data_IF_122238843476
#
_entry.id   IF_122238843476
#
_cell.length_a   1.000
_cell.length_b   1.000
_cell.length_c   1.000
_cell.angle_alpha   90.00
_cell.angle_beta   90.00
_cell.angle_gamma   90.00
#
_symmetry.space_group_name_H-M   'P 1'
#
loop_
_entity.id
_entity.type
_entity.pdbx_description
1 polymer ?
#
# COMPACT_ATOMS: atom_id res chain seq x y z
N UNK A 1 -17.11 -12.48 -75.60
CA UNK A 1 -17.32 -12.25 -73.80
C UNK A 1 -16.78 -13.93 -73.10
N UNK A 2 -15.97 -13.76 -72.32
CA UNK A 2 -15.93 -14.69 -71.24
C UNK A 2 -16.23 -14.13 -70.15
N UNK A 3 -17.04 -15.38 -69.24
CA UNK A 3 -17.30 -14.82 -67.84
C UNK A 3 -16.56 -14.30 -66.74
N UNK A 4 -16.89 -13.40 -66.01
CA UNK A 4 -16.43 -13.21 -64.94
C UNK A 4 -16.41 -14.08 -63.96
N UNK A 5 -15.62 -14.79 -63.30
CA UNK A 5 -15.79 -15.34 -62.36
C UNK A 5 -15.73 -15.00 -60.84
N UNK A 6 -17.22 -15.45 -60.19
CA UNK A 6 -17.21 -14.23 -58.62
C UNK A 6 -16.14 -14.90 -57.63
N UNK A 7 -15.52 -13.71 -56.81
CA UNK A 7 -14.82 -13.70 -55.37
C UNK A 7 -15.36 -14.49 -54.83
N UNK A 8 -15.18 -15.22 -54.08
CA UNK A 8 -15.84 -15.87 -53.10
C UNK A 8 -15.45 -14.79 -51.49
N UNK A 9 -16.58 -15.07 -51.19
CA UNK A 9 -16.91 -14.16 -49.78
C UNK A 9 -15.94 -14.60 -48.82
N UNK A 10 -15.21 -14.15 -47.70
CA UNK A 10 -15.20 -14.14 -46.71
C UNK A 10 -15.74 -14.95 -45.15
N UNK A 11 -15.71 -15.74 -44.96
CA UNK A 11 -16.28 -16.58 -43.60
C UNK A 11 -16.38 -15.29 -42.76
N UNK A 12 -17.67 -14.51 -42.49
CA UNK A 12 -17.76 -13.65 -41.02
C UNK A 12 -17.68 -14.52 -39.97
N UNK A 13 -17.11 -14.52 -39.10
CA UNK A 13 -17.09 -15.26 -37.82
C UNK A 13 -17.61 -14.70 -36.96
N UNK A 14 -18.58 -15.13 -36.73
CA UNK A 14 -20.12 -14.80 -35.46
C UNK A 14 -19.28 -14.27 -34.06
N UNK A 15 -19.23 -12.76 -34.01
CA UNK A 15 -19.09 -12.12 -32.99
C UNK A 15 -19.05 -13.24 -31.51
N UNK A 16 -17.74 -13.51 -30.74
CA UNK A 16 -17.91 -14.24 -29.32
C UNK A 16 -19.07 -13.63 -28.54
N UNK A 17 -20.31 -14.23 -28.43
CA UNK A 17 -21.15 -14.36 -27.95
C UNK A 17 -21.00 -14.70 -26.55
N UNK A 18 -21.29 -13.79 -25.55
CA UNK A 18 -21.60 -14.41 -23.81
C UNK A 18 -20.46 -14.82 -22.68
N UNK A 19 -19.99 -13.51 -22.35
CA UNK A 19 -19.00 -13.56 -21.38
C UNK A 19 -19.60 -12.43 -20.31
N UNK A 20 -20.12 -11.61 -20.94
CA UNK A 20 -20.52 -10.31 -20.28
C UNK A 20 -21.86 -10.25 -19.31
N UNK A 21 -22.37 -11.46 -19.21
CA UNK A 21 -23.74 -11.38 -18.01
C UNK A 21 -23.06 -12.04 -16.55
N UNK A 22 -22.18 -12.90 -16.34
CA UNK A 22 -22.01 -13.15 -15.09
C UNK A 22 -21.06 -12.12 -14.80
N UNK A 23 -20.05 -11.59 -14.99
CA UNK A 23 -19.51 -10.77 -14.83
C UNK A 23 -20.06 -9.35 -13.71
N UNK A 24 -21.29 -8.48 -14.24
CA UNK A 24 -21.57 -7.81 -13.88
C UNK A 24 -22.34 -8.14 -12.58
N UNK A 25 -22.80 -9.43 -12.27
CA UNK A 25 -23.66 -9.41 -10.88
C UNK A 25 -22.51 -9.86 -9.97
N UNK A 26 -21.25 -10.49 -10.16
CA UNK A 26 -19.99 -11.11 -9.36
C UNK A 26 -19.47 -9.53 -9.14
N UNK A 27 -19.49 -8.64 -9.86
CA UNK A 27 -18.92 -7.44 -9.38
C UNK A 27 -19.52 -6.48 -8.55
N UNK A 28 -21.26 -6.46 -8.22
CA UNK A 28 -21.77 -6.01 -7.16
C UNK A 28 -22.03 -6.44 -5.87
N UNK A 29 -21.36 -7.79 -5.98
CA UNK A 29 -21.77 -8.59 -4.44
C UNK A 29 -20.77 -8.17 -3.54
N UNK A 30 -18.94 -7.93 -4.64
CA UNK A 30 -18.36 -7.69 -3.73
C UNK A 30 -18.13 -6.35 -3.32
N UNK A 31 -18.89 -5.45 -3.89
CA UNK A 31 -18.73 -3.86 -3.36
C UNK A 31 -19.88 -3.58 -2.64
N UNK A 32 -20.38 -4.46 -2.17
CA UNK A 32 -21.63 -4.36 -1.13
C UNK A 32 -20.94 -5.52 -0.06
N UNK A 33 -20.38 -5.78 -0.11
CA UNK A 33 -19.77 -6.51 0.57
C UNK A 33 -18.51 -5.80 1.77
N UNK A 34 -17.97 -5.38 0.35
CA UNK A 34 -16.74 -3.69 1.12
C UNK A 34 -17.57 -2.86 1.66
N UNK A 35 -18.84 -2.36 1.35
CA UNK A 35 -19.81 -1.57 1.94
C UNK A 35 -20.82 -1.57 3.22
N UNK A 36 -20.86 -3.33 3.11
CA UNK A 36 -21.13 -4.09 4.37
C UNK A 36 -20.28 -3.79 5.91
N UNK A 37 -19.10 -4.05 4.86
CA UNK A 37 -17.93 -4.31 6.12
C UNK A 37 -17.76 -3.05 7.10
N UNK A 38 -17.25 -1.68 6.30
CA UNK A 38 -17.17 -0.54 6.56
C UNK A 38 -19.05 -0.05 7.39
N UNK A 39 -19.74 -0.27 6.70
CA UNK A 39 -21.18 -0.21 7.62
C UNK A 39 -20.86 -1.09 8.99
N UNK A 40 -20.83 -2.20 9.12
CA UNK A 40 -20.61 -2.86 10.03
C UNK A 40 -19.50 -2.82 11.25
N UNK A 41 -18.48 -1.81 10.95
CA UNK A 41 -17.38 -1.87 11.77
C UNK A 41 -17.85 -0.36 12.13
N UNK A 42 -18.77 0.60 11.22
CA UNK A 42 -19.39 2.20 11.94
C UNK A 42 -20.02 1.50 12.73
N UNK A 43 -20.66 0.93 13.07
CA UNK A 43 -21.33 0.34 14.32
C UNK A 43 -20.77 0.17 15.57
N UNK A 44 -19.31 0.22 15.40
CA UNK A 44 -18.44 0.23 16.70
C UNK A 44 -18.74 1.46 17.80
N UNK A 45 -19.33 2.53 17.15
CA UNK A 45 -19.39 3.46 17.42
C UNK A 45 -21.08 4.13 17.73
N UNK A 46 -21.78 3.48 17.00
CA UNK A 46 -22.95 3.59 17.44
C UNK A 46 -23.84 2.59 18.78
N UNK A 47 -23.42 1.20 18.28
CA UNK A 47 -24.12 -0.32 18.67
C UNK A 47 -22.81 -0.91 19.18
N UNK A 48 -21.96 -0.81 20.06
CA UNK A 48 -20.71 -1.70 20.27
C UNK A 48 -21.15 -3.47 20.13
N UNK A 49 -22.72 -3.76 21.03
CA UNK A 49 -23.28 -4.93 21.16
C UNK A 49 -23.55 -5.36 19.99
N UNK A 50 -24.43 -4.55 19.09
CA UNK A 50 -24.54 -5.34 17.56
C UNK A 50 -23.09 -5.64 16.65
N UNK A 51 -22.16 -4.52 16.64
CA UNK A 51 -20.66 -4.57 16.47
C UNK A 51 -19.88 -6.02 16.63
N UNK A 52 -19.99 -5.97 18.29
CA UNK A 52 -19.38 -7.33 18.60
C UNK A 52 -20.00 -9.17 17.86
N UNK A 53 -21.70 -8.93 17.14
CA UNK A 53 -22.03 -9.89 17.08
C UNK A 53 -22.15 -10.08 15.56
N UNK A 54 -21.90 -8.94 14.45
CA UNK A 54 -22.41 -8.76 13.24
C UNK A 54 -20.71 -9.23 12.99
N UNK A 55 -20.03 -8.21 13.20
CA UNK A 55 -18.05 -8.17 12.44
C UNK A 55 -17.86 -9.67 12.53
N UNK A 56 -17.83 -10.87 13.57
CA UNK A 56 -17.72 -12.07 13.59
C UNK A 56 -18.48 -12.98 12.56
N UNK A 57 -19.48 -12.63 12.43
CA UNK A 57 -20.72 -13.48 11.68
C UNK A 57 -20.47 -13.03 9.99
N UNK A 58 -19.85 -11.85 9.93
CA UNK A 58 -19.16 -11.34 8.51
C UNK A 58 -18.50 -12.19 7.87
N UNK A 59 -17.43 -12.15 9.19
CA UNK A 59 -15.73 -13.25 8.72
C UNK A 59 -15.95 -14.34 8.73
N UNK A 60 -16.71 -15.27 9.55
CA UNK A 60 -17.23 -16.32 9.20
C UNK A 60 -18.02 -16.74 8.24
N UNK A 61 -18.39 -16.34 7.63
CA UNK A 61 -19.56 -16.58 6.30
C UNK A 61 -18.27 -16.11 5.52
N UNK A 62 -17.59 -15.19 5.01
CA UNK A 62 -16.88 -14.80 4.13
C UNK A 62 -15.85 -15.87 4.28
N UNK A 63 -15.27 -15.91 5.23
CA UNK A 63 -14.68 -17.51 5.92
C UNK A 63 -14.84 -18.81 4.97
N UNK A 64 -16.61 -18.78 5.36
CA UNK A 64 -16.91 -20.43 5.20
C UNK A 64 -17.03 -20.24 2.94
N UNK A 65 -17.20 -19.15 2.59
CA UNK A 65 -17.35 -19.25 1.40
C UNK A 65 -15.92 -19.33 0.84
N UNK A 66 -15.09 -18.98 1.02
CA UNK A 66 -13.89 -19.17 0.93
C UNK A 66 -13.07 -20.09 0.67
N UNK A 67 -13.31 -20.87 1.85
CA UNK A 67 -12.92 -22.54 2.26
C UNK A 67 -13.98 -22.96 1.11
N UNK A 68 -14.98 -23.08 1.06
CA UNK A 68 -15.67 -23.65 -0.14
C UNK A 68 -15.08 -23.56 -1.83
N UNK A 69 -14.79 -22.45 -1.95
CA UNK A 69 -14.80 -21.71 -2.97
C UNK A 69 -13.18 -21.96 -3.58
N UNK A 70 -12.17 -22.10 -2.65
CA UNK A 70 -10.69 -22.11 -2.89
C UNK A 70 -10.69 -23.72 -3.52
N UNK A 71 -11.32 -24.58 -3.25
CA UNK A 71 -10.31 -26.05 -3.92
C UNK A 71 -10.96 -25.73 -5.44
N UNK A 72 -12.18 -25.24 -5.92
CA UNK A 72 -12.54 -25.24 -7.50
C UNK A 72 -11.64 -23.61 -7.98
N UNK A 73 -10.74 -23.46 -7.70
CA UNK A 73 -9.78 -22.11 -8.13
C UNK A 73 -9.08 -22.30 -8.97
N UNK A 74 -9.98 -21.79 -10.59
CA UNK A 74 -8.83 -22.60 -11.38
C UNK A 74 -7.86 -21.85 -11.86
N UNK A 75 -6.89 -20.54 -11.10
CA UNK A 75 -5.95 -20.28 -11.40
C UNK A 75 -4.94 -20.49 -10.71
N UNK A 76 -4.75 -21.20 -9.84
CA UNK A 76 -4.00 -22.39 -8.88
C UNK A 76 -1.80 -22.17 -9.25
N UNK A 77 -2.25 -22.27 -10.90
CA UNK A 77 -0.95 -22.15 -11.42
C UNK A 77 -0.51 -21.08 -11.60
N UNK A 78 -1.41 -20.11 -11.84
CA UNK A 78 -0.64 -18.52 -11.96
C UNK A 78 -0.54 -18.28 -10.32
N UNK A 79 -1.18 -18.32 -9.82
CA UNK A 79 -0.61 -17.88 -8.09
C UNK A 79 0.48 -18.61 -7.53
N UNK A 80 0.84 -19.64 -8.20
CA UNK A 80 2.02 -20.40 -7.68
C UNK A 80 3.19 -19.50 -8.39
N UNK A 81 3.03 -18.87 -9.33
CA UNK A 81 4.06 -18.44 -10.25
C UNK A 81 4.40 -16.96 -9.86
N UNK A 82 3.05 -16.58 -9.37
CA UNK A 82 3.51 -15.38 -8.46
C UNK A 82 3.81 -15.29 -6.74
N UNK A 83 4.42 -16.73 -6.37
CA UNK A 83 4.31 -16.77 -4.89
C UNK A 83 5.59 -15.83 -4.59
N UNK A 84 7.25 -16.40 -5.77
CA UNK A 84 8.53 -15.96 -5.31
C UNK A 84 8.21 -14.41 -5.48
N UNK A 85 7.29 -13.49 -6.09
CA UNK A 85 7.43 -12.64 -6.16
C UNK A 85 6.97 -11.78 -5.15
N UNK A 86 5.87 -12.24 -4.77
CA UNK A 86 4.99 -12.26 -3.28
C UNK A 86 5.98 -12.08 -2.13
N UNK A 87 6.58 -13.11 -1.92
CA UNK A 87 7.80 -13.38 -1.06
C UNK A 87 8.75 -12.52 -0.93
N UNK A 88 9.42 -12.06 -2.22
CA UNK A 88 10.37 -11.09 -2.06
C UNK A 88 9.54 -9.71 -1.77
N UNK A 89 8.78 -9.47 -2.54
CA UNK A 89 7.96 -7.74 -2.06
C UNK A 89 7.50 -8.05 -0.61
N UNK A 90 7.20 -9.17 -0.11
CA UNK A 90 6.88 -9.02 1.56
C UNK A 90 8.21 -9.09 2.68
N UNK A 91 8.91 -9.59 2.38
CA UNK A 91 10.56 -9.42 2.50
C UNK A 91 10.86 -7.97 2.66
N UNK A 92 11.02 -7.60 1.37
CA UNK A 92 11.31 -5.73 0.74
C UNK A 92 10.31 -5.49 1.59
N UNK A 93 8.68 -5.42 1.80
CA UNK A 93 8.32 -4.60 3.06
C UNK A 93 8.55 -4.33 4.36
N UNK A 94 8.57 -5.42 4.83
CA UNK A 94 8.86 -5.66 6.09
C UNK A 94 10.35 -5.23 6.51
N UNK A 95 11.32 -5.06 5.61
CA UNK A 95 12.65 -4.59 5.64
C UNK A 95 12.74 -3.07 5.48
N UNK A 96 11.69 -2.42 4.45
CA UNK A 96 11.02 -0.78 4.58
C UNK A 96 10.30 -0.47 5.68
N UNK A 97 9.61 -1.40 6.36
CA UNK A 97 8.94 -1.34 7.60
C UNK A 97 10.33 -0.97 8.61
N UNK A 98 10.91 -1.85 9.26
CA UNK A 98 12.10 -1.77 9.78
C UNK A 98 13.30 -0.66 9.32
N UNK A 99 13.42 -0.29 8.42
CA UNK A 99 14.12 0.78 8.17
C UNK A 99 13.29 2.02 8.62
N UNK A 100 12.10 2.19 8.21
CA UNK A 100 11.13 3.55 8.72
C UNK A 100 11.50 3.26 10.49
N UNK A 101 10.66 2.54 11.18
CA UNK A 101 10.73 2.31 12.87
C UNK A 101 11.89 2.88 13.10
N UNK A 102 13.43 2.63 12.13
CA UNK A 102 14.53 3.41 13.12
C UNK A 102 14.61 4.79 12.68
N UNK A 103 14.33 5.06 11.40
CA UNK A 103 14.35 6.25 11.14
C UNK A 103 13.32 7.57 11.67
N UNK A 104 12.23 6.55 11.78
CA UNK A 104 11.08 7.67 12.87
C UNK A 104 11.55 7.66 14.49
N UNK A 105 12.56 6.37 14.86
CA UNK A 105 12.79 6.50 16.40
C UNK A 105 13.99 7.94 16.46
N UNK A 106 14.90 7.44 15.37
CA UNK A 106 16.29 8.47 15.65
C UNK A 106 15.92 10.02 15.54
N UNK A 107 14.81 10.74 14.66
CA UNK A 107 14.64 11.77 14.41
C UNK A 107 13.71 12.24 15.39
N UNK A 108 12.67 11.46 15.99
CA UNK A 108 11.66 11.56 17.09
C UNK A 108 13.01 12.22 18.40
N UNK A 109 14.09 11.47 18.40
CA UNK A 109 14.82 11.67 19.85
C UNK A 109 15.92 12.74 19.23
N UNK A 110 16.72 12.90 18.37
CA UNK A 110 17.69 13.06 17.82
C UNK A 110 18.06 15.01 18.45
N UNK A 111 16.77 15.81 18.92
CA UNK A 111 15.98 17.04 18.58
C UNK A 111 16.09 17.33 20.35
N UNK A 112 15.75 16.03 20.92
CA UNK A 112 15.31 16.23 22.32
C UNK A 112 13.94 16.57 22.66
N UNK A 113 13.07 16.34 23.51
CA UNK A 113 11.76 16.98 24.05
C UNK A 113 11.98 18.28 23.98
N UNK A 114 12.68 19.33 24.47
CA UNK A 114 12.55 20.52 24.13
C UNK A 114 12.13 21.14 22.69
N UNK A 115 12.93 20.98 22.24
CA UNK A 115 12.99 21.15 20.41
C UNK A 115 11.08 20.99 20.46
N UNK A 116 10.55 19.51 20.38
CA UNK A 116 9.01 19.38 20.11
C UNK A 116 8.07 20.34 21.16
N UNK A 117 8.43 20.88 22.15
CA UNK A 117 7.78 22.10 22.69
C UNK A 117 7.60 23.07 22.57
N UNK A 118 8.95 23.60 22.38
CA UNK A 118 9.14 25.08 22.01
C UNK A 118 9.03 25.46 20.20
N UNK A 119 9.14 24.37 19.10
CA UNK A 119 9.09 24.90 18.23
C UNK A 119 7.25 24.81 17.79
N UNK A 120 6.94 26.23 17.45
CA UNK A 120 6.07 26.23 16.81
C UNK A 120 5.51 25.53 15.74
N UNK A 121 4.71 24.85 15.39
CA UNK A 121 3.95 24.45 13.74
C UNK A 121 3.90 25.14 12.80
N UNK A 122 4.54 24.65 11.69
CA UNK A 122 4.35 25.49 10.22
C UNK A 122 2.75 25.84 10.14
N UNK A 123 2.33 27.06 9.71
CA UNK A 123 1.40 27.66 9.46
C UNK A 123 1.22 26.69 8.07
N UNK A 124 -0.18 26.27 8.38
CA UNK A 124 -1.11 25.18 7.49
C UNK A 124 -2.07 26.23 7.39
N UNK A 125 -2.35 26.85 5.80
CA UNK A 125 -3.09 27.33 5.20
C UNK A 125 -4.16 26.69 4.62
N UNK A 126 -3.72 25.07 4.32
CA UNK A 126 -5.20 24.28 4.16
C UNK A 126 -5.76 24.02 5.15
N UNK A 127 -5.44 24.08 6.40
CA UNK A 127 -5.85 23.66 7.59
C UNK A 127 -6.78 24.68 7.93
N UNK A 128 -6.87 26.08 7.73
CA UNK A 128 -7.15 27.23 7.98
C UNK A 128 -8.52 27.27 7.15
N UNK A 129 -8.27 27.06 5.96
CA UNK A 129 -9.29 27.22 5.03
C UNK A 129 -10.23 25.30 5.33
N UNK A 130 -9.77 24.65 5.79
CA UNK A 130 -11.08 23.32 5.75
C UNK A 130 -11.69 23.89 7.45
N UNK A 131 -10.94 24.74 8.32
CA UNK A 131 -11.74 25.05 9.61
C UNK A 131 -12.03 26.36 9.20
N UNK A 132 -12.42 26.96 8.24
CA UNK A 132 -13.23 28.48 7.57
C UNK A 132 -14.18 27.90 6.81
N UNK A 133 -14.00 27.12 6.07
CA UNK A 133 -15.10 25.86 5.88
C UNK A 133 -16.50 24.97 6.73
N UNK A 134 -16.16 24.68 7.91
CA UNK A 134 -16.75 24.26 9.12
C UNK A 134 -17.56 25.40 9.57
N UNK A 135 -17.30 26.62 9.35
CA UNK A 135 -18.21 27.55 9.94
C UNK A 135 -19.41 28.22 9.15
N UNK A 136 -18.51 28.08 8.15
CA UNK A 136 -20.01 28.13 6.97
C UNK A 136 -20.98 27.27 6.61
N UNK A 137 -20.29 26.18 6.20
CA UNK A 137 -21.38 24.67 5.98
C UNK A 137 -22.25 24.74 7.03
N UNK A 138 -23.46 23.99 6.61
CA UNK A 138 -24.56 23.56 7.68
C UNK A 138 -23.97 22.29 8.40
N UNK A 139 -24.46 22.46 9.28
CA UNK A 139 -24.28 21.02 10.96
C UNK A 139 -24.00 20.07 10.32
N UNK A 140 -24.97 19.62 9.74
CA UNK A 140 -25.07 17.86 9.31
C UNK A 140 -23.76 17.42 8.06
N UNK A 141 -23.42 18.55 7.55
CA UNK A 141 -22.41 18.02 6.40
C UNK A 141 -21.09 17.95 7.29
N UNK A 142 -20.62 19.16 8.43
CA UNK A 142 -20.08 19.44 9.43
C UNK A 142 -19.24 18.19 10.09
N UNK A 143 -20.96 18.12 10.60
CA UNK A 143 -20.92 16.65 11.52
C UNK A 143 -20.34 15.29 10.44
N UNK A 144 -20.72 15.07 9.44
CA UNK A 144 -20.64 13.92 8.33
C UNK A 144 -18.88 14.19 8.00
N UNK A 145 -18.49 15.21 7.84
CA UNK A 145 -17.06 15.45 7.83
C UNK A 145 -16.16 15.23 8.93
N UNK A 146 -17.01 15.22 9.82
CA UNK A 146 -16.31 14.69 11.88
C UNK A 146 -16.69 13.22 11.91
N UNK A 147 -17.43 12.92 11.51
CA UNK A 147 -17.47 11.27 11.41
C UNK A 147 -16.67 10.44 11.21
N UNK A 148 -16.10 9.90 11.92
CA UNK A 148 -15.18 8.41 11.81
C UNK A 148 -15.73 7.72 11.06
N UNK A 149 -15.80 7.76 9.55
CA UNK A 149 -16.52 6.80 8.92
C UNK A 149 -15.23 5.76 8.20
N UNK A 150 -14.00 6.38 7.96
CA UNK A 150 -13.33 5.55 7.46
C UNK A 150 -11.92 5.76 8.41
N UNK A 151 -11.13 4.57 8.82
CA UNK A 151 -9.60 4.22 9.22
C UNK A 151 -8.30 3.80 8.39
N UNK A 152 -7.16 3.44 8.65
CA UNK A 152 -6.37 3.54 7.96
C UNK A 152 -6.31 1.51 7.75
N UNK A 153 -6.87 0.77 9.01
CA UNK A 153 -7.60 -0.34 9.17
C UNK A 153 -8.54 -1.25 7.86
N UNK A 154 -9.45 -0.08 8.06
CA UNK A 154 -10.58 -0.96 6.26
C UNK A 154 -9.53 -0.57 5.51
N UNK A 155 -8.59 0.40 5.12
CA UNK A 155 -8.08 0.37 3.99
C UNK A 155 -7.67 -0.52 3.83
N UNK A 156 -6.79 -1.34 4.70
CA UNK A 156 -6.10 -2.52 4.35
C UNK A 156 -6.82 -3.91 4.41
N UNK A 157 -8.21 -3.97 5.29
CA UNK A 157 -9.78 -4.62 4.80
C UNK A 157 -9.52 -4.95 3.45
N UNK A 158 -10.03 -3.65 2.92
CA UNK A 158 -10.02 -3.11 1.54
C UNK A 158 -9.44 -3.55 0.34
N UNK A 159 -8.37 -3.45 0.94
CA UNK A 159 -7.21 -4.50 -0.03
C UNK A 159 -7.16 -5.98 0.26
N UNK A 160 -7.74 -6.40 1.17
CA UNK A 160 -7.55 -7.48 1.74
C UNK A 160 -8.65 -8.19 1.17
N UNK A 161 -9.41 -7.56 0.82
CA UNK A 161 -11.18 -7.75 0.22
C UNK A 161 -11.01 -7.78 -1.39
N UNK A 162 -10.00 -7.28 -1.80
CA UNK A 162 -9.14 -7.48 -2.82
C UNK A 162 -8.64 -8.50 -3.18
N UNK A 163 -7.93 -9.42 -2.36
CA UNK A 163 -8.08 -11.07 -1.95
C UNK A 163 -8.98 -11.81 -2.32
N UNK A 164 -9.69 -11.61 -2.07
CA UNK A 164 -11.21 -12.72 -1.98
C UNK A 164 -11.47 -12.58 -3.44
N UNK A 165 -11.65 -11.19 -4.01
CA UNK A 165 -12.26 -10.61 -5.22
C UNK A 165 -11.33 -11.41 -6.38
N UNK A 166 -10.09 -11.78 -6.27
CA UNK A 166 -8.94 -12.85 -6.87
C UNK A 166 -9.83 -14.08 -7.45
N UNK A 167 -10.07 -14.87 -5.67
CA UNK A 167 -10.75 -16.62 -5.86
C UNK A 167 -11.89 -16.03 -6.43
N UNK A 168 -12.89 -15.10 -6.96
CA UNK A 168 -14.13 -15.08 -7.08
C UNK A 168 -14.25 -15.14 -8.63
N UNK A 169 -12.81 -14.94 -9.10
CA UNK A 169 -12.42 -14.75 -10.49
C UNK A 169 -12.92 -13.10 -11.25
N UNK A 170 -13.66 -12.23 -10.01
CA UNK A 170 -13.75 -10.98 -10.43
C UNK A 170 -12.54 -10.63 -11.18
N UNK A 171 -11.43 -10.49 -10.62
CA UNK A 171 -10.35 -9.47 -11.52
C UNK A 171 -9.69 -10.49 -12.32
N UNK A 172 -9.18 -10.14 -13.20
CA UNK A 172 -8.48 -10.65 -14.27
C UNK A 172 -7.03 -11.05 -14.16
N UNK A 173 -6.38 -10.91 -13.26
CA UNK A 173 -5.36 -11.55 -13.02
C UNK A 173 -4.67 -11.95 -11.86
N UNK A 174 -3.94 -12.76 -11.34
CA UNK A 174 -3.47 -13.49 -10.07
C UNK A 174 -3.67 -12.82 -8.73
N UNK A 175 -4.61 -12.99 -7.65
CA UNK A 175 -4.17 -12.67 -6.16
C UNK A 175 -3.02 -12.24 -5.77
N UNK A 176 -1.69 -12.76 -5.74
CA UNK A 176 -0.96 -12.88 -4.80
C UNK A 176 0.02 -11.48 -6.05
N UNK A 177 -0.12 -11.77 -7.47
CA UNK A 177 0.41 -10.52 -8.46
C UNK A 177 -0.06 -9.73 -7.88
N UNK A 178 -1.31 -8.92 -7.66
CA UNK A 178 -2.13 -7.75 -7.07
C UNK A 178 -1.29 -7.26 -5.80
N UNK A 179 -1.13 -8.37 -4.53
CA UNK A 179 -0.66 -8.42 -3.72
C UNK A 179 0.79 -7.85 -3.93
N UNK A 180 1.60 -8.71 -4.30
CA UNK A 180 2.90 -8.24 -4.37
C UNK A 180 3.42 -6.60 -5.05
N UNK A 181 2.42 -6.11 -6.27
CA UNK A 181 2.82 -4.66 -6.34
C UNK A 181 2.10 -4.41 -5.88
N UNK A 182 0.95 -3.77 -4.43
CA UNK A 182 0.82 -3.74 -3.42
C UNK A 182 2.06 -2.91 -2.51
N UNK A 183 2.11 -4.23 -2.18
CA UNK A 183 3.11 -4.75 -0.94
C UNK A 183 4.17 -3.58 -1.66
N UNK A 184 4.74 -4.19 -2.85
CA UNK A 184 6.45 -3.24 -3.33
C UNK A 184 6.40 -1.78 -3.47
N UNK A 185 5.04 -1.20 -4.11
CA UNK A 185 5.01 0.16 -4.44
C UNK A 185 5.13 0.29 -2.87
N UNK A 186 4.19 0.04 -1.90
CA UNK A 186 4.02 0.25 -0.32
C UNK A 186 5.68 0.32 0.10
N UNK A 187 6.24 -0.51 -0.37
CA UNK A 187 7.80 -0.30 0.21
C UNK A 187 8.85 0.86 -0.33
N UNK A 188 8.49 1.14 -1.68
CA UNK A 188 9.07 1.79 -2.22
C UNK A 188 8.84 3.12 -1.51
N UNK A 189 7.24 3.70 -1.32
CA UNK A 189 6.51 4.52 -1.07
C UNK A 189 7.13 4.90 0.71
N UNK A 190 7.11 3.86 1.36
CA UNK A 190 7.81 3.79 3.04
C UNK A 190 9.25 4.21 3.10
N UNK A 191 9.73 3.69 1.98
CA UNK A 191 11.72 4.11 1.88
C UNK A 191 11.59 5.55 1.39
N UNK A 192 11.03 6.30 0.44
CA UNK A 192 10.88 7.44 0.04
C UNK A 192 10.26 8.57 1.15
N UNK A 193 9.71 7.81 1.95
CA UNK A 193 9.30 8.65 3.02
C UNK A 193 10.38 8.50 4.35
N UNK A 194 10.88 7.70 4.50
CA UNK A 194 12.10 7.35 5.54
C UNK A 194 13.03 8.11 4.77
N UNK A 195 13.73 7.97 3.90
CA UNK A 195 14.58 9.08 3.46
C UNK A 195 14.52 10.42 3.08
N UNK A 196 13.42 11.15 2.99
CA UNK A 196 13.01 12.42 2.94
C UNK A 196 12.90 13.33 4.32
N UNK A 197 12.50 12.15 5.11
CA UNK A 197 12.10 12.46 6.74
C UNK A 197 13.34 12.08 7.70
N UNK A 198 14.55 11.26 7.10
CA UNK A 198 15.85 11.45 7.49
C UNK A 198 16.95 12.83 7.05
N UNK A 199 16.31 13.35 5.79
CA UNK A 199 17.55 13.96 5.03
C UNK A 199 16.59 15.42 6.05
N UNK A 200 15.41 15.17 6.26
CA UNK A 200 14.88 17.23 6.96
C UNK A 200 13.92 16.62 8.01
N UNK A 201 14.27 17.11 9.29
CA UNK A 201 12.99 17.21 10.18
C UNK A 201 12.47 18.22 10.38
N UNK A 202 11.14 17.82 10.02
CA UNK A 202 9.67 19.23 10.46
C UNK A 202 9.28 19.20 11.59
N UNK A 203 8.90 20.04 12.51
CA UNK A 203 8.31 20.33 12.96
C UNK A 203 6.68 19.64 13.11
N UNK A 204 6.48 19.23 14.17
CA UNK A 204 5.08 18.23 14.73
C UNK A 204 4.02 19.23 14.33
N UNK A 205 2.58 19.37 13.50
CA UNK A 205 1.55 19.78 14.04
C UNK A 205 0.64 19.20 15.30
N UNK A 206 1.19 18.75 15.99
CA UNK A 206 1.28 18.28 17.51
C UNK A 206 2.29 18.06 18.34
N UNK A 207 2.63 19.74 19.08
CA UNK A 207 3.99 19.40 19.93
C UNK A 207 3.82 18.44 20.81
N UNK A 208 2.64 18.35 21.68
CA UNK A 208 2.48 17.69 22.49
C UNK A 208 2.57 16.08 22.30
N UNK A 209 3.19 15.72 21.09
CA UNK A 209 2.76 14.16 20.73
C UNK A 209 3.52 13.61 21.48
N UNK A 210 5.47 14.19 21.14
CA UNK A 210 6.65 13.59 21.26
C UNK A 210 6.55 13.33 23.15
N UNK A 211 5.95 14.54 23.76
CA UNK A 211 5.34 14.40 25.53
C UNK A 211 4.80 13.16 25.45
N UNK A 212 3.27 12.98 25.42
CA UNK A 212 2.53 11.81 25.31
C UNK A 212 2.91 10.58 25.07
N UNK A 213 4.40 10.51 24.37
CA UNK A 213 4.24 9.36 23.59
C UNK A 213 5.87 8.52 23.89
N UNK A 214 6.64 9.35 24.39
CA UNK A 214 8.14 8.97 24.41
C UNK A 214 9.05 9.55 25.80
N UNK A 215 9.74 9.04 25.89
CA UNK A 215 10.39 9.51 27.55
C UNK A 215 11.67 9.41 26.76
N UNK A 216 11.90 10.75 26.31
CA UNK A 216 13.49 11.35 25.84
C UNK A 216 14.15 12.15 26.42
N UNK A 217 15.19 12.02 26.46
CA UNK A 217 16.19 13.35 27.16
C UNK A 217 15.77 14.69 26.59
N UNK A 218 15.60 15.79 27.16
CA UNK A 218 14.68 17.74 27.03
C UNK A 218 15.81 17.80 25.92
N UNK A 219 17.57 17.65 25.95
CA UNK A 219 18.60 18.00 25.10
C UNK A 219 18.52 17.48 23.94
N UNK A 220 19.19 17.95 22.77
CA UNK A 220 19.99 17.02 21.36
C UNK A 220 20.98 16.73 21.88
N UNK A 221 20.85 15.44 21.13
CA UNK A 221 21.75 14.64 21.30
C UNK A 221 23.29 14.93 21.14
N UNK A 222 24.28 15.07 21.71
CA UNK A 222 25.53 15.22 21.73
C UNK A 222 26.28 15.72 20.08
N UNK A 223 26.44 14.63 19.24
CA UNK A 223 26.73 14.86 18.27
C UNK A 223 25.94 15.96 17.15
N UNK A 224 24.50 15.84 16.95
CA UNK A 224 23.88 16.37 16.82
C UNK A 224 23.50 18.43 17.16
N UNK A 225 24.22 18.50 18.28
CA UNK A 225 23.94 20.25 18.79
C UNK A 225 24.89 21.02 18.03
N UNK A 226 26.09 20.35 17.21
CA UNK A 226 26.90 21.19 16.52
C UNK A 226 25.83 21.60 15.09
N UNK A 227 25.43 20.65 14.61
CA UNK A 227 25.30 21.05 13.30
C UNK A 227 23.38 21.59 13.64
N UNK A 228 22.87 21.45 14.80
CA UNK A 228 21.45 21.95 15.19
C UNK A 228 21.78 23.63 15.53
N UNK A 229 22.14 23.63 16.64
CA UNK A 229 21.93 24.85 17.47
C UNK A 229 22.75 26.24 16.24
N UNK A 230 23.39 26.23 15.32
CA UNK A 230 23.40 27.20 14.75
C UNK A 230 22.28 28.09 13.80
N UNK A 231 21.66 27.25 13.82
CA UNK A 231 19.79 27.20 13.39
C UNK A 231 18.76 28.08 14.25
N UNK A 232 19.13 27.96 15.64
CA UNK A 232 17.97 28.33 16.65
C UNK A 232 18.55 28.95 17.18
N UNK A 233 20.00 30.14 17.07
CA UNK A 233 20.52 31.12 17.54
C UNK A 233 20.44 32.14 17.24
N UNK A 234 20.09 32.61 15.95
CA UNK A 234 19.84 34.07 15.05
C UNK A 234 20.78 34.12 14.33
N UNK A 235 20.71 34.72 12.92
CA UNK A 235 20.42 35.01 11.70
C UNK A 235 22.37 35.70 11.58
N UNK A 236 23.28 35.98 12.49
CA UNK A 236 24.40 35.83 12.03
C UNK A 236 25.04 34.75 12.38
N UNK A 237 24.58 33.88 13.11
CA UNK A 237 25.33 32.13 13.12
C UNK A 237 24.96 31.69 12.21
N UNK A 238 23.59 31.42 11.47
CA UNK A 238 24.03 30.86 10.14
C UNK A 238 24.42 31.44 9.09
N UNK A 239 24.85 33.27 8.64
CA UNK A 239 25.20 33.74 8.16
C UNK A 239 26.94 33.45 7.82
N UNK A 240 27.49 33.03 9.09
CA UNK A 240 29.18 32.15 9.17
C UNK A 240 28.76 31.07 8.92
N UNK A 241 27.88 29.94 9.39
CA UNK A 241 27.96 28.65 8.68
C UNK A 241 27.64 28.89 7.26
N UNK A 242 27.56 29.36 6.37
CA UNK A 242 26.96 30.18 4.88
C UNK A 242 28.50 30.35 4.63
N UNK A 243 29.38 31.19 5.43
CA UNK A 243 30.67 31.95 4.64
C UNK A 243 31.79 31.24 4.57
N UNK A 244 31.86 30.19 6.07
CA UNK A 244 32.90 29.68 6.53
C UNK A 244 32.50 28.16 5.86
N UNK A 245 31.48 27.39 5.49
CA UNK A 245 31.15 26.07 5.88
C UNK A 245 31.64 25.07 6.49
N UNK A 246 31.52 25.79 7.75
CA UNK A 246 31.29 25.11 8.92
C UNK A 246 30.53 24.97 10.35
N UNK A 247 30.21 23.95 10.93
CA UNK A 247 29.04 23.93 12.14
C UNK A 247 30.06 24.69 12.85
N UNK A 248 29.40 25.58 13.71
CA UNK A 248 29.82 26.65 14.85
C UNK A 248 28.98 26.71 16.41
N UNK A 249 29.06 26.17 17.04
CA UNK A 249 28.43 25.81 18.07
C UNK A 249 28.81 25.67 19.23
N UNK A 250 28.63 26.37 20.46
CA UNK A 250 29.16 26.15 21.62
C UNK A 250 28.40 24.85 21.80
N UNK A 251 29.03 23.71 22.12
CA UNK A 251 28.41 22.56 23.09
C UNK A 251 27.93 22.26 24.24
N UNK A 252 26.58 22.60 24.41
CA UNK A 252 26.33 22.58 25.92
C UNK A 252 27.00 20.88 26.23
N UNK A 253 27.56 20.68 27.56
CA UNK A 253 27.77 19.90 28.36
C UNK A 253 26.38 19.16 29.14
N UNK A 254 25.50 18.16 29.01
CA UNK A 254 24.78 17.32 29.51
C UNK A 254 25.38 15.95 30.17
N UNK A 255 24.64 15.46 31.00
CA UNK A 255 24.40 14.45 31.57
C UNK A 255 24.64 13.38 30.67
N UNK A 256 26.10 12.51 31.13
CA UNK A 256 25.95 10.98 30.13
C UNK A 256 25.00 9.97 30.19
N UNK A 257 24.58 10.15 28.61
CA UNK A 257 23.69 9.46 28.38
C UNK A 257 23.35 7.72 28.83
N UNK A 258 22.04 7.47 28.78
CA UNK A 258 21.68 5.58 29.28
C UNK A 258 22.63 5.17 28.15
N UNK A 259 23.17 4.03 28.56
CA UNK A 259 23.84 3.26 27.43
C UNK A 259 23.53 1.54 27.74
N UNK A 260 22.41 1.10 27.32
CA UNK A 260 22.63 -0.21 27.60
C UNK A 260 23.66 -1.17 26.97
N UNK A 261 23.68 -2.44 27.18
CA UNK A 261 24.31 -3.71 27.34
C UNK A 261 23.77 -4.27 26.28
N UNK A 262 23.55 -3.65 24.86
CA UNK A 262 23.05 -4.67 23.44
C UNK A 262 23.36 -6.16 22.62
N UNK A 263 24.54 -6.05 23.99
CA UNK A 263 25.69 -7.19 22.56
C UNK A 263 26.17 -6.50 21.67
N UNK A 264 25.72 -7.67 20.25
CA UNK A 264 25.56 -6.79 18.81
C UNK A 264 24.88 -5.79 18.37
N UNK A 265 23.80 -5.49 19.21
CA UNK A 265 22.77 -4.59 19.21
C UNK A 265 22.85 -3.20 19.82
N UNK A 266 24.30 -2.80 20.27
CA UNK A 266 24.56 -1.90 20.95
C UNK A 266 25.20 -0.74 20.18
N UNK A 267 25.23 -0.76 18.62
CA UNK A 267 25.54 0.69 18.06
C UNK A 267 24.06 1.01 17.76
N UNK A 268 22.66 0.03 18.01
CA UNK A 268 21.71 1.25 17.29
C UNK A 268 21.34 1.85 19.01
N UNK A 269 22.21 2.03 20.06
CA UNK A 269 22.08 2.80 20.85
C UNK A 269 22.44 4.17 20.68
N UNK A 270 23.44 4.59 19.65
CA UNK A 270 22.92 6.31 19.66
C UNK A 270 22.28 6.28 18.74
N UNK A 271 21.40 5.74 18.03
CA UNK A 271 20.31 5.86 16.94
C UNK A 271 18.43 6.32 17.64
N UNK A 272 18.99 4.99 18.38
CA UNK A 272 17.26 4.68 19.21
C UNK A 272 17.33 5.42 20.69
N UNK A 273 18.73 5.84 21.00
CA UNK A 273 18.94 7.19 22.30
C UNK A 273 17.56 6.17 23.12
N UNK A 274 18.28 5.29 24.09
CA UNK A 274 17.17 4.04 25.26
C UNK A 274 17.13 5.37 26.43
N UNK A 275 16.35 5.61 27.36
CA UNK A 275 16.23 5.85 28.50
C UNK A 275 16.00 4.84 29.12
N UNK A 276 16.17 5.12 30.97
CA UNK A 276 16.05 3.83 31.85
C UNK A 276 14.18 3.52 32.18
N UNK A 277 14.17 4.47 31.82
CA UNK A 277 11.96 4.12 31.94
C UNK A 277 11.35 3.09 30.48
N UNK A 278 12.16 2.92 29.29
CA UNK A 278 11.70 2.55 28.15
C UNK A 278 11.61 1.16 27.91
N UNK A 279 12.26 0.67 29.13
CA UNK A 279 12.61 -0.95 29.19
C UNK A 279 13.97 -1.13 28.20
N UNK A 280 14.70 -2.47 28.77
CA UNK A 280 16.02 -3.08 28.49
C UNK A 280 16.19 -3.24 27.11
N UNK A 281 14.88 -3.49 26.64
CA UNK A 281 14.91 -4.24 24.98
C UNK A 281 15.03 -2.98 23.82
N UNK A 282 16.14 -2.96 22.99
CA UNK A 282 16.24 -2.63 21.27
C UNK A 282 14.85 -2.53 20.55
N UNK A 283 14.24 -4.01 20.99
CA UNK A 283 12.79 -4.03 20.41
C UNK A 283 11.71 -3.56 21.08
N UNK A 284 11.74 -3.62 21.94
CA UNK A 284 10.51 -2.69 22.82
C UNK A 284 10.68 -1.19 22.21
N UNK A 285 11.89 -0.21 22.12
CA UNK A 285 11.66 1.13 21.67
C UNK A 285 11.18 0.77 20.11
N UNK A 286 11.49 -0.38 19.21
CA UNK A 286 11.06 -0.48 17.92
C UNK A 286 9.38 -0.47 17.75
N UNK A 287 9.19 -1.57 18.31
CA UNK A 287 7.62 -1.56 18.60
C UNK A 287 6.95 -0.22 18.91
N UNK A 288 7.12 0.98 19.73
CA UNK A 288 7.12 2.07 19.96
C UNK A 288 6.90 3.02 19.12
N UNK A 289 8.22 3.21 18.23
CA UNK A 289 8.23 3.84 17.33
C UNK A 289 7.55 4.19 15.95
N UNK A 290 6.64 2.81 15.90
CA UNK A 290 5.27 3.05 14.72
C UNK A 290 4.69 4.37 15.26
N UNK A 291 5.00 5.33 14.46
CA UNK A 291 3.64 6.69 14.48
C UNK A 291 4.72 7.50 15.45
N UNK A 292 5.26 8.27 14.40
CA UNK A 292 6.31 9.53 14.94
C UNK A 292 5.83 10.79 14.72
N UNK A 293 5.83 11.24 16.24
CA UNK A 293 5.83 12.44 16.32
C UNK A 293 5.85 14.25 15.42
N UNK A 294 7.63 13.74 14.68
CA UNK A 294 7.57 14.58 13.57
C UNK A 294 7.18 14.53 12.83
N UNK A 295 6.70 15.68 11.83
CA UNK A 295 6.10 15.25 10.53
C UNK A 295 6.96 14.34 9.49
N UNK A 296 6.23 13.79 8.80
CA UNK A 296 6.94 13.10 7.43
C UNK A 296 6.07 13.57 6.65
N UNK A 297 7.25 14.24 5.67
CA UNK A 297 6.77 15.22 4.32
C UNK A 297 5.81 14.47 3.56
N UNK A 298 5.37 13.37 3.29
CA UNK A 298 4.37 12.94 3.22
C UNK A 298 3.30 11.83 4.00
N UNK A 299 2.30 11.64 4.39
CA UNK A 299 1.42 10.64 5.06
C UNK A 299 1.14 9.84 4.98
N UNK A 300 1.51 8.48 5.59
CA UNK A 300 1.41 7.07 5.54
C UNK A 300 0.09 6.43 5.27
N UNK A 301 -0.88 7.27 6.27
CA UNK A 301 -2.27 6.42 6.05
C UNK A 301 -2.78 6.88 4.82
N UNK A 302 -2.33 8.04 4.00
CA UNK A 302 -2.92 8.90 2.86
C UNK A 302 -2.19 7.29 1.40
N UNK A 303 -0.78 7.58 1.66
CA UNK A 303 -0.77 6.36 0.72
C UNK A 303 -0.84 5.30 0.56
N UNK A 304 -1.34 4.81 1.89
CA UNK A 304 -2.63 3.30 1.85
C UNK A 304 -3.73 3.52 1.48
N UNK A 305 -4.04 4.38 2.28
CA UNK A 305 -5.22 4.72 0.96
C UNK A 305 -5.68 5.02 -0.15
N UNK A 306 -4.51 5.66 -0.92
CA UNK A 306 -4.52 5.92 -2.51
C UNK A 306 -3.77 4.74 -2.93
N UNK A 307 -3.11 4.03 -2.55
CA UNK A 307 -2.63 2.62 -2.96
C UNK A 307 -3.89 1.25 -2.90
N UNK A 308 -4.95 1.74 -2.34
CA UNK A 308 -6.20 0.41 -2.13
C UNK A 308 -7.06 1.30 -2.81
N UNK A 309 -7.17 2.64 -3.31
CA UNK A 309 -8.10 3.20 -4.04
C UNK A 309 -7.68 2.71 -5.60
N UNK A 310 -6.43 3.06 -5.93
CA UNK A 310 -5.63 2.44 -7.36
C UNK A 310 -5.64 1.47 -7.28
N UNK A 311 -5.42 0.23 -6.82
CA UNK A 311 -5.81 -1.18 -6.60
C UNK A 311 -7.38 -1.68 -7.47
N UNK A 312 -8.24 -0.13 -6.21
CA UNK A 312 -9.47 -0.84 -6.49
C UNK A 312 -10.03 -0.71 -7.88
N UNK A 313 -9.46 0.46 -8.49
CA UNK A 313 -9.55 1.09 -9.86
C UNK A 313 -9.43 0.48 -10.85
N UNK A 314 -8.20 -0.06 -10.75
CA UNK A 314 -7.69 -1.31 -11.81
C UNK A 314 -8.76 -2.03 -11.58
N UNK A 315 -9.25 -2.81 -10.14
CA UNK A 315 -9.73 -4.17 -10.29
C UNK A 315 -11.04 -4.11 -10.74
N UNK A 316 -12.22 -2.72 -10.45
CA UNK A 316 -13.70 -3.07 -10.31
C UNK A 316 -14.29 -1.59 -10.91
N UNK A 317 -13.33 -0.97 -11.36
CA UNK A 317 -14.03 0.75 -11.88
C UNK A 317 -15.52 1.23 -11.67
N UNK A 318 -16.00 2.01 -11.99
CA UNK A 318 -16.97 2.76 -12.11
C UNK A 318 -17.38 3.13 -10.69
N UNK A 319 -18.78 3.45 -10.09
CA UNK A 319 -19.20 4.20 -8.93
C UNK A 319 -18.30 3.66 -7.66
N UNK A 320 -18.60 2.33 -7.77
CA UNK A 320 -17.61 1.77 -6.62
C UNK A 320 -15.94 2.33 -6.83
N UNK A 321 -15.53 2.34 -7.55
CA UNK A 321 -14.45 3.26 -7.51
C UNK A 321 -14.55 4.81 -6.89
N UNK A 322 -15.63 5.55 -7.64
CA UNK A 322 -15.77 6.58 -7.44
C UNK A 322 -16.04 7.21 -5.89
N UNK A 323 -16.79 5.86 -5.24
CA UNK A 323 -17.09 6.43 -3.34
C UNK A 323 -15.70 5.99 -2.95
N UNK A 324 -15.03 4.59 -3.01
CA UNK A 324 -13.23 4.73 -2.19
C UNK A 324 -12.12 6.00 -2.90
N UNK A 325 -12.44 7.03 -3.52
CA UNK A 325 -11.61 8.37 -3.55
C UNK A 325 -12.38 9.04 -2.75
N UNK A 326 -13.53 9.04 -2.97
CA UNK A 326 -14.63 9.92 -1.94
C UNK A 326 -14.22 9.82 -0.51
N UNK A 327 -14.14 8.53 -0.20
CA UNK A 327 -13.40 8.21 1.06
C UNK A 327 -11.93 8.72 1.10
N UNK A 328 -11.12 8.44 0.39
CA UNK A 328 -9.78 8.89 0.50
C UNK A 328 -9.26 10.79 0.51
N UNK A 329 -10.28 11.14 -0.12
CA UNK A 329 -10.42 12.79 0.39
C UNK A 329 -11.01 13.03 1.38
N UNK A 330 -12.08 11.92 1.85
CA UNK A 330 -12.57 12.58 3.49
C UNK A 330 -12.00 11.81 4.34
N UNK A 331 -10.89 11.40 4.42
CA UNK A 331 -9.52 10.80 5.28
C UNK A 331 -8.24 11.86 5.34
N UNK A 332 -8.11 12.53 3.74
CA UNK A 332 -7.18 13.53 3.81
C UNK A 332 -8.09 14.99 4.62
N UNK A 333 -8.91 15.10 4.25
CA UNK A 333 -9.49 16.12 5.37
C UNK A 333 -9.43 15.84 6.72
N UNK A 334 -9.73 14.96 7.23
CA UNK A 334 -9.48 14.38 8.35
C UNK A 334 -8.16 14.34 9.06
N UNK A 335 -7.31 13.61 8.32
CA UNK A 335 -5.61 13.80 8.93
C UNK A 335 -5.58 15.74 8.46
N UNK A 336 -5.86 16.14 8.08
CA UNK A 336 -5.38 17.55 8.53
C UNK A 336 -6.28 18.49 9.56
N UNK A 337 -7.32 18.23 9.22
CA UNK A 337 -8.44 19.09 10.31
C UNK A 337 -8.18 18.77 11.82
N UNK A 338 -7.73 17.27 11.80
CA UNK A 338 -7.40 16.86 13.18
C UNK A 338 -5.83 17.07 13.42
N UNK A 339 -4.76 17.78 12.89
CA UNK A 339 -3.52 18.10 12.66
C UNK A 339 -2.44 16.77 13.05
N UNK A 340 -3.32 15.58 12.55
CA UNK A 340 -2.29 14.25 12.37
C UNK A 340 -1.35 14.74 11.37
N UNK A 341 -1.32 15.63 10.15
CA UNK A 341 -0.41 15.78 9.25
C UNK A 341 -0.55 17.36 8.65
N UNK A 342 -0.03 18.23 8.47
CA UNK A 342 -0.05 19.17 7.32
C UNK A 342 -0.96 18.55 5.64
N UNK A 343 -1.56 20.00 5.69
CA UNK A 343 -2.06 19.87 4.06
C UNK A 343 -1.41 19.51 3.11
N UNK A 344 -0.05 19.67 3.15
CA UNK A 344 0.59 19.47 1.80
C UNK A 344 1.05 18.12 1.82
N UNK A 345 1.46 16.90 2.96
CA UNK A 345 2.18 16.27 3.36
C UNK A 345 0.58 14.83 2.83
N UNK A 346 -0.82 15.38 2.92
CA UNK A 346 -1.80 14.30 2.52
C UNK A 346 -1.88 14.83 0.83
N UNK A 347 -1.85 16.08 0.49
CA UNK A 347 -1.97 16.19 -1.10
C UNK A 347 -0.59 15.27 -1.81
N UNK A 348 0.43 15.18 -1.33
CA UNK A 348 1.84 14.90 -1.91
C UNK A 348 1.85 13.30 -1.63
N UNK A 349 1.47 12.83 -0.75
CA UNK A 349 0.95 11.47 -0.21
C UNK A 349 0.08 10.95 -1.43
N UNK A 350 -1.27 12.08 -2.11
CA UNK A 350 -1.78 11.48 -3.40
C UNK A 350 -1.36 10.90 -4.81
N UNK A 351 -0.40 12.19 -4.88
CA UNK A 351 0.44 12.62 -5.96
C UNK A 351 1.10 11.42 -6.08
N UNK A 352 2.27 11.53 -5.23
CA UNK A 352 3.10 10.48 -5.36
C UNK A 352 2.72 9.21 -5.08
N UNK A 353 1.55 8.67 -4.54
CA UNK A 353 0.93 7.25 -4.23
C UNK A 353 0.48 6.75 -5.83
N UNK A 354 -0.21 7.58 -6.45
CA UNK A 354 -0.54 7.51 -8.01
C UNK A 354 0.33 7.32 -8.67
N UNK A 355 1.77 8.42 -9.34
CA UNK A 355 2.84 8.06 -10.08
C UNK A 355 3.37 6.30 -9.15
N UNK A 356 3.64 6.46 -8.40
CA UNK A 356 4.86 4.63 -7.83
C UNK A 356 3.52 4.17 -8.29
N UNK A 357 2.29 3.86 -7.91
CA UNK A 357 1.57 2.87 -8.19
C UNK A 357 1.51 2.49 -9.96
N UNK A 358 1.56 3.73 -10.83
CA UNK A 358 1.75 3.71 -12.26
C UNK A 358 3.15 3.81 -12.86
N UNK A 359 4.44 3.63 -12.08
CA UNK A 359 5.55 3.34 -12.08
C UNK A 359 5.73 2.04 -11.86
N UNK A 360 5.09 1.14 -10.96
CA UNK A 360 4.83 -0.17 -10.36
C UNK A 360 3.55 -1.27 -11.28
N UNK A 361 3.44 -0.54 -12.61
CA UNK A 361 2.76 -1.08 -13.20
C UNK A 361 2.93 -2.52 -13.66
N UNK A 362 4.57 -2.46 -14.05
CA UNK A 362 5.11 -3.36 -14.70
C UNK A 362 5.00 -5.04 -14.00
N UNK A 363 4.96 -4.71 -12.84
CA UNK A 363 4.91 -6.04 -11.84
C UNK A 363 3.54 -6.69 -12.02
N UNK A 364 2.43 -5.91 -12.90
CA UNK A 364 1.43 -6.63 -12.58
C UNK A 364 0.88 -7.26 -14.18
N UNK A 365 1.51 -5.67 -14.95
CA UNK A 365 1.16 -5.87 -16.71
C UNK A 365 2.12 -6.78 -16.89
N UNK A 366 3.38 -7.80 -16.57
CA UNK A 366 4.15 -8.57 -17.45
C UNK A 366 3.39 -9.67 -18.20
N UNK A 367 1.92 -9.91 -17.49
CA UNK A 367 1.28 -11.17 -17.78
C UNK A 367 0.18 -10.94 -19.07
N UNK A 368 0.28 -9.02 -19.26
CA UNK A 368 -0.77 -8.69 -20.39
C UNK A 368 0.56 -8.79 -21.63
N UNK A 369 1.72 -7.86 -21.12
CA UNK A 369 2.45 -7.73 -21.65
C UNK A 369 2.84 -9.10 -22.95
N UNK A 370 3.05 -10.12 -22.06
CA UNK A 370 3.38 -11.50 -22.81
C UNK A 370 2.20 -11.90 -23.58
N UNK A 371 0.85 -11.90 -23.53
CA UNK A 371 -0.68 -12.04 -23.66
C UNK A 371 -0.47 -11.37 -25.54
N UNK A 372 -0.20 -10.19 -25.05
CA UNK A 372 -0.22 -8.73 -26.20
C UNK A 372 0.29 -9.01 -27.28
N UNK A 373 1.92 -9.18 -27.19
CA UNK A 373 3.12 -10.25 -27.78
C UNK A 373 2.96 -11.44 -28.04
N UNK A 374 2.23 -12.17 -27.52
CA UNK A 374 1.77 -13.44 -28.02
C UNK A 374 0.73 -13.05 -29.06
N UNK A 375 -0.26 -12.25 -29.39
CA UNK A 375 -1.59 -12.06 -29.72
C UNK A 375 -0.98 -11.57 -30.80
N UNK A 376 0.10 -10.33 -31.04
CA UNK A 376 1.07 -10.24 -31.82
C UNK A 376 1.50 -11.17 -32.91
N UNK A 377 2.20 -12.25 -32.32
CA UNK A 377 3.22 -13.42 -33.35
C UNK A 377 1.57 -14.17 -33.66
N UNK A 378 0.70 -14.34 -32.89
CA UNK A 378 -0.61 -14.75 -33.35
C UNK A 378 -0.79 -14.19 -34.65
N UNK A 379 -1.52 -13.27 -34.74
CA UNK A 379 -1.57 -12.32 -35.76
C UNK A 379 -0.67 -11.92 -37.01
N UNK A 380 0.62 -12.08 -36.92
CA UNK A 380 1.82 -12.22 -37.38
C UNK A 380 1.88 -13.87 -38.18
N UNK A 381 1.94 -14.56 -37.38
CA UNK A 381 1.79 -16.15 -37.93
C UNK A 381 0.14 -16.20 -38.58
N UNK A 382 -0.93 -15.60 -38.47
CA UNK A 382 -1.96 -15.97 -39.12
C UNK A 382 -1.81 -15.57 -40.57
N UNK A 383 -0.98 -14.23 -40.42
CA UNK A 383 -0.96 -13.03 -41.78
C UNK A 383 -0.48 -13.99 -42.62
N UNK A 384 1.13 -14.98 -41.89
CA UNK A 384 1.85 -15.51 -43.14
C UNK A 384 1.31 -16.65 -43.62
N UNK A 385 0.63 -17.62 -42.31
CA UNK A 385 -0.55 -18.78 -42.98
C UNK A 385 -1.57 -18.49 -44.45
N UNK A 386 -1.81 -17.00 -44.05
CA UNK A 386 -2.69 -16.87 -45.06
C UNK A 386 -2.51 -16.18 -46.65
N UNK A 387 -1.29 -15.77 -46.48
CA UNK A 387 -0.19 -15.88 -47.55
C UNK A 387 0.14 -17.04 -48.20
N UNK A 388 1.06 -17.92 -47.52
CA UNK A 388 1.41 -19.42 -47.79
C UNK A 388 0.11 -19.80 -48.18
N UNK A 389 -1.28 -20.09 -47.73
CA UNK A 389 -2.25 -20.95 -48.51
C UNK A 389 -2.79 -20.61 -49.61
N UNK A 390 -2.40 -18.82 -49.94
CA UNK A 390 -2.77 -18.33 -51.24
C UNK A 390 -1.73 -18.88 -52.22
N UNK A 391 -0.48 -18.98 -51.89
CA UNK A 391 0.87 -19.19 -52.84
C UNK A 391 0.64 -20.68 -52.86
N UNK A 392 0.23 -21.53 -52.00
CA UNK A 392 0.19 -22.80 -52.40
C UNK A 392 1.20 -23.31 -52.21
N UNK A 393 1.99 -22.86 -51.38
CA UNK A 393 3.12 -23.29 -50.65
C UNK A 393 3.02 -24.59 -49.05
N UNK A 394 2.69 -25.31 -49.49
CA UNK A 394 2.51 -27.00 -48.00
C UNK A 394 3.87 -26.65 -46.95
N UNK A 395 4.96 -26.08 -47.75
CA UNK A 395 6.25 -26.67 -46.43
C UNK A 395 6.10 -25.33 -45.41
N UNK A 396 5.96 -23.96 -46.19
CA UNK A 396 5.65 -23.11 -45.10
C UNK A 396 4.49 -23.20 -44.23
N UNK A 397 2.92 -23.65 -44.51
CA UNK A 397 2.28 -24.02 -43.70
C UNK A 397 2.34 -25.09 -42.81
N UNK A 398 2.99 -25.81 -43.36
CA UNK A 398 3.46 -27.03 -41.89
C UNK A 398 4.19 -26.70 -41.31
N UNK A 399 5.33 -25.70 -41.41
CA UNK A 399 6.68 -25.26 -40.76
C UNK A 399 5.71 -23.97 -39.50
N UNK A 400 4.91 -23.43 -40.30
CA UNK A 400 4.45 -22.49 -39.43
C UNK A 400 3.15 -22.63 -37.72
N UNK A 401 2.54 -24.48 -39.01
CA UNK A 401 1.58 -24.93 -38.18
C UNK A 401 2.61 -25.41 -36.35
N UNK A 402 3.74 -26.01 -37.00
CA UNK A 402 5.16 -26.70 -35.91
C UNK A 402 5.36 -25.75 -34.94
N UNK A 403 5.42 -23.96 -35.77
CA UNK A 403 5.93 -23.27 -34.71
C UNK A 403 4.50 -22.58 -33.97
N UNK A 404 3.88 -23.06 -33.60
CA UNK A 404 2.84 -22.52 -32.97
C UNK A 404 1.83 -23.63 -32.08
N UNK A 405 2.51 -24.81 -32.62
CA UNK A 405 2.44 -26.52 -31.81
C UNK A 405 3.05 -25.85 -30.79
N UNK A 406 4.51 -25.64 -31.04
CA UNK A 406 5.87 -25.39 -29.97
C UNK A 406 6.05 -24.22 -29.18
N UNK A 407 5.30 -23.39 -29.67
CA UNK A 407 5.05 -22.30 -29.33
C UNK A 407 3.61 -22.19 -28.10
N UNK A 408 2.97 -23.27 -28.70
CA UNK A 408 1.70 -23.34 -27.79
C UNK A 408 1.78 -24.47 -26.51
N UNK A 409 2.79 -25.27 -26.99
CA UNK A 409 3.31 -25.89 -25.71
C UNK A 409 3.92 -25.34 -24.35
N UNK A 410 2.91 -24.63 -23.55
CA UNK A 410 2.99 -23.79 -22.51
C UNK A 410 4.15 -24.66 -21.59
N UNK A 411 4.75 -22.94 -21.19
CA UNK A 411 5.86 -23.81 -19.82
C UNK A 411 5.34 -24.82 -18.89
N UNK A 412 6.21 -25.98 -19.00
CA UNK A 412 5.54 -26.96 -18.01
C UNK A 412 4.89 -26.44 -17.28
N UNK A 413 3.61 -26.57 -16.95
CA UNK A 413 2.67 -27.10 -16.00
C UNK A 413 2.95 -27.56 -14.70
N UNK A 414 2.70 -26.79 -13.76
CA UNK A 414 3.31 -27.32 -12.18
C UNK A 414 2.99 -28.88 -12.10
N UNK A 415 3.19 -30.06 -11.77
CA UNK A 415 2.55 -31.21 -11.54
C UNK A 415 1.35 -31.02 -10.49
N UNK A 416 -0.06 -31.59 -10.55
CA UNK A 416 -0.77 -31.43 -10.08
C UNK A 416 -0.80 -31.58 -8.72
N UNK A 417 -0.21 -32.52 -8.04
CA UNK A 417 0.16 -32.63 -6.72
C UNK A 417 1.22 -31.38 -5.62
N UNK A 418 1.85 -30.45 -6.25
CA UNK A 418 2.28 -29.66 -6.35
C UNK A 418 1.61 -28.07 -6.28
N UNK A 419 0.07 -28.17 -7.10
CA UNK A 419 -0.75 -27.57 -7.55
C UNK A 419 -1.59 -27.53 -6.07
N UNK A 420 -2.22 -29.11 -5.93
CA UNK A 420 -2.86 -29.17 -4.54
C UNK A 420 -2.31 -29.04 -3.14
N UNK A 421 -1.07 -29.19 -3.35
CA UNK A 421 -0.36 -28.80 -1.81
C UNK A 421 -0.11 -27.49 -1.80
N UNK A 422 0.03 -26.55 -2.63
CA UNK A 422 0.19 -25.26 -2.50
C UNK A 422 -0.85 -24.09 -1.95
N UNK A 423 -2.07 -25.01 -2.75
CA UNK A 423 -3.71 -24.60 -2.37
C UNK A 423 -3.98 -25.39 -1.08
N UNK A 424 -3.60 -26.03 -0.17
CA UNK A 424 -3.97 -26.60 0.66
C UNK A 424 -3.14 -25.71 1.67
N UNK A 425 -1.36 -25.74 1.68
CA UNK A 425 -1.29 -24.57 2.84
C UNK A 425 -1.25 -23.51 2.41
N UNK A 426 -1.74 -22.63 1.06
CA UNK A 426 -2.68 -21.33 1.19
C UNK A 426 -3.98 -21.24 2.19
N UNK A 427 -4.48 -22.11 2.07
CA UNK A 427 -5.93 -22.67 2.55
C UNK A 427 -6.23 -22.21 4.00
N UNK A 428 -5.15 -23.45 4.77
CA UNK A 428 -4.45 -23.41 6.23
C UNK A 428 -3.96 -21.64 6.23
N UNK A 429 -3.01 -21.57 5.65
CA UNK A 429 -2.32 -20.22 5.77
C UNK A 429 -3.41 -19.27 6.53
N UNK A 430 -3.89 -18.71 5.40
CA UNK A 430 -5.39 -17.62 5.41
C UNK A 430 -6.11 -18.04 6.65
N UNK A 431 -6.68 -19.30 6.92
CA UNK A 431 -7.24 -19.83 7.89
C UNK A 431 -6.80 -19.39 9.52
N UNK A 432 -5.58 -19.65 9.35
CA UNK A 432 -4.88 -19.66 10.76
C UNK A 432 -4.26 -18.25 10.98
N UNK A 433 -4.10 -17.27 9.91
CA UNK A 433 -3.90 -16.02 10.05
C UNK A 433 -5.55 -15.19 10.12
N UNK A 434 -6.38 -16.09 9.92
CA UNK A 434 -7.54 -15.29 10.13
C UNK A 434 -8.10 -15.30 12.13
N UNK A 435 -7.48 -17.08 12.19
CA UNK A 435 -7.61 -17.46 13.54
C UNK A 435 -6.95 -16.54 14.37
N UNK A 436 -5.73 -16.41 13.85
CA UNK A 436 -4.64 -15.18 14.77
C UNK A 436 -4.91 -14.02 15.13
N UNK A 437 -5.82 -12.95 13.92
CA UNK A 437 -6.32 -11.95 13.71
C UNK A 437 -7.60 -12.20 14.99
N UNK A 438 -8.42 -13.09 14.60
CA UNK A 438 -9.12 -12.44 15.70
C UNK A 438 -8.89 -13.01 17.36
N UNK A 439 -7.77 -13.68 17.39
CA UNK A 439 -7.57 -14.01 19.14
C UNK A 439 -6.25 -13.23 19.51
N UNK A 440 -5.52 -12.28 18.37
CA UNK A 440 -4.90 -11.34 18.79
C UNK A 440 -5.15 -10.06 18.56
N UNK A 441 -6.19 -9.28 17.79
CA UNK A 441 -6.71 -8.57 17.57
C UNK A 441 -8.15 -8.01 18.41
N UNK A 442 -8.22 -8.83 19.48
CA UNK A 442 -9.43 -8.88 20.13
C UNK A 442 -8.92 -7.75 21.45
N UNK A 443 -8.06 -7.15 21.79
CA UNK A 443 -7.68 -6.77 22.22
C UNK A 443 -6.76 -4.73 22.12
N UNK A 444 -6.89 -5.06 20.51
CA UNK A 444 -6.96 -3.76 19.81
C UNK A 444 -5.82 -4.33 18.69
#
# INVERSE_FOLDING_TARGET
MPKLKAKAKRPVLPPPRAGGRRRSFAVGWLGLAAAAYVGVDYLRHLSPAWHGRLQPALWAVLALVTAARAPFYRRWDAELRAAPRFLAALAFMLAAFLCEAISVRFVSTVLGLQWHRSTAPLPDTGQWVLLALNEKLPQTVVDLLRAHIINLHHYLMLFIMLGFSALFGCIKGPGLGIASRYMFTMAVGRLLRAITFLATILPSARPWCAEARYQIPDHPHPWAQKYYAPYASGADVIRRVVKEDMPYAVVQDYPAEYRPEWGQMSFLVDILRPTSGEGPSWYHLLKRASGGCSDLMYSGHMLVAVLTAMAWTEAYGGWVSVAIWLLVVHSAQREIRERHHYSVDCIVAIYVGILLWRMTGFLWSAKETNQSRRLAKLDKVQNRLFRAAKDSDMIEIRSLLNEVEVAGQEKKSFSQRVILSFAAAMIVFTLLCVLLAFTLTSDG
#
